data_IF_457531092013
#
_entry.id   IF_457531092013
#
_cell.length_a   1.000
_cell.length_b   1.000
_cell.length_c   1.000
_cell.angle_alpha   90.00
_cell.angle_beta   90.00
_cell.angle_gamma   90.00
#
_symmetry.space_group_name_H-M   'P 1'
#
loop_
_entity.id
_entity.type
_entity.pdbx_description
1 polymer ?
#
# COMPACT_ATOMS: atom_id res chain seq x y z
N UNK A 1 -3.25 33.50 -5.41
CA UNK A 1 -3.67 32.26 -6.10
C UNK A 1 -3.52 31.38 -5.51
N UNK A 2 -3.94 30.32 -4.48
CA UNK A 2 -4.06 29.39 -3.59
C UNK A 2 -3.82 28.06 -4.93
N UNK A 3 -2.96 27.50 -5.15
CA UNK A 3 -3.12 27.09 -6.16
C UNK A 3 -3.27 25.55 -5.55
N UNK A 4 -4.48 24.84 -5.59
CA UNK A 4 -5.39 23.93 -4.97
C UNK A 4 -4.34 22.54 -5.65
N UNK A 5 -3.80 21.48 -4.66
CA UNK A 5 -2.68 20.79 -5.20
C UNK A 5 -3.66 19.98 -6.35
N UNK A 6 -2.85 19.21 -6.52
CA UNK A 6 -3.15 18.51 -7.89
C UNK A 6 -3.92 17.25 -7.40
N UNK A 7 -4.81 16.02 -8.01
CA UNK A 7 -4.47 14.59 -7.38
C UNK A 7 -3.31 14.20 -7.26
N UNK A 8 -2.50 14.01 -8.10
CA UNK A 8 -0.68 13.76 -8.12
C UNK A 8 -0.43 13.64 -7.08
N UNK A 9 -0.14 15.06 -6.63
CA UNK A 9 0.57 15.68 -5.94
C UNK A 9 0.06 15.47 -3.93
N UNK A 10 -1.35 15.31 -4.24
CA UNK A 10 -2.12 14.32 -3.03
C UNK A 10 -1.72 13.35 -2.84
N UNK A 11 -1.66 12.42 -4.01
CA UNK A 11 -1.08 10.97 -3.79
C UNK A 11 0.46 10.94 -3.33
N UNK A 12 1.24 11.85 -3.78
CA UNK A 12 2.61 11.78 -3.99
C UNK A 12 2.72 12.00 -2.10
N UNK A 13 2.18 12.83 -1.88
CA UNK A 13 2.42 13.32 -0.51
C UNK A 13 2.07 12.31 0.35
N UNK A 14 0.83 11.37 0.30
CA UNK A 14 0.33 10.06 0.62
C UNK A 14 1.24 9.18 1.09
N UNK A 15 2.16 8.89 -0.43
CA UNK A 15 2.82 7.94 -0.44
C UNK A 15 4.37 8.41 0.37
N UNK A 16 4.64 9.43 0.38
CA UNK A 16 5.79 10.03 1.06
C UNK A 16 5.45 9.56 2.66
N UNK A 17 4.39 10.48 2.85
CA UNK A 17 3.90 10.16 4.00
C UNK A 17 3.94 8.84 4.81
N UNK A 18 3.09 7.75 3.89
CA UNK A 18 3.50 5.98 4.49
C UNK A 18 4.74 5.58 4.77
N UNK A 19 5.60 6.09 3.62
CA UNK A 19 7.10 5.55 3.40
C UNK A 19 7.70 6.35 5.23
N UNK A 20 7.45 7.21 5.15
CA UNK A 20 7.66 8.37 6.80
C UNK A 20 7.61 7.62 8.06
N UNK A 21 6.69 6.88 7.82
CA UNK A 21 6.23 6.11 8.92
C UNK A 21 6.75 4.45 8.95
N UNK A 22 7.70 4.55 7.90
CA UNK A 22 8.11 3.19 7.89
C UNK A 22 7.17 1.69 7.13
N UNK A 23 6.37 2.29 6.74
CA UNK A 23 5.59 1.24 5.83
C UNK A 23 6.02 1.05 4.46
N UNK A 24 5.29 -0.11 3.80
CA UNK A 24 5.73 -0.31 2.59
C UNK A 24 4.49 -0.89 1.90
N UNK A 25 4.32 0.09 0.46
CA UNK A 25 3.17 -0.87 -0.32
C UNK A 25 2.84 -1.72 -0.90
N UNK A 26 2.13 -2.12 -0.69
CA UNK A 26 1.80 -3.75 -1.43
C UNK A 26 0.47 -3.47 -1.80
N UNK A 27 0.60 -3.21 -2.97
CA UNK A 27 -0.81 -2.74 -4.06
C UNK A 27 -1.87 -1.87 -3.56
N UNK A 28 -2.77 -1.93 -2.66
CA UNK A 28 -3.49 -1.52 -2.28
C UNK A 28 -3.76 -1.45 -0.84
N UNK A 29 -2.11 -1.46 0.05
CA UNK A 29 -2.37 -1.75 1.17
C UNK A 29 -1.35 -0.97 1.61
N UNK A 30 -0.86 -0.44 3.06
CA UNK A 30 0.23 0.12 3.72
C UNK A 30 0.56 -1.29 4.33
N UNK A 31 1.65 -1.42 4.95
CA UNK A 31 1.71 -2.33 5.98
C UNK A 31 3.52 -2.42 6.35
N UNK A 32 4.06 -3.17 7.34
CA UNK A 32 5.44 -3.50 8.23
C UNK A 32 6.01 -4.19 6.83
N UNK A 33 7.16 -3.59 6.99
CA UNK A 33 7.76 -4.67 6.33
C UNK A 33 8.05 -6.07 6.80
N UNK A 34 8.25 -6.36 7.78
CA UNK A 34 8.24 -7.49 8.46
C UNK A 34 7.04 -8.56 8.31
N UNK A 35 5.91 -7.70 8.02
CA UNK A 35 4.55 -8.74 7.99
C UNK A 35 4.60 -8.93 6.37
N UNK A 36 5.35 -8.64 5.69
CA UNK A 36 4.88 -8.54 4.03
C UNK A 36 4.75 -10.15 3.59
N UNK A 37 6.06 -11.17 3.97
CA UNK A 37 5.76 -12.02 3.54
C UNK A 37 4.28 -13.02 4.13
N UNK A 38 3.81 -12.64 5.37
CA UNK A 38 2.62 -13.33 5.96
C UNK A 38 0.84 -13.08 5.13
N UNK A 39 1.13 -11.34 4.65
CA UNK A 39 0.40 -11.26 3.55
C UNK A 39 0.56 -12.02 2.78
N UNK A 40 1.30 -11.75 1.87
CA UNK A 40 1.35 -12.70 0.65
C UNK A 40 1.13 -13.83 0.41
N UNK A 41 1.32 -14.87 1.45
CA UNK A 41 0.89 -15.75 1.91
C UNK A 41 -0.64 -16.15 2.05
N UNK A 42 -1.15 -15.08 2.85
CA UNK A 42 -2.01 -15.56 3.32
C UNK A 42 -3.29 -14.65 1.46
N UNK A 43 -2.77 -14.03 1.39
CA UNK A 43 -3.50 -13.32 -0.17
C UNK A 43 -3.24 -14.91 -1.70
N UNK A 44 -2.55 -15.59 -1.07
CA UNK A 44 -1.88 -16.58 -2.21
C UNK A 44 -2.94 -17.74 -2.03
N UNK A 45 -3.19 -17.89 -0.50
CA UNK A 45 -4.35 -19.09 0.18
C UNK A 45 -5.65 -18.57 -0.13
N UNK A 46 -6.10 -17.55 -0.17
CA UNK A 46 -7.07 -17.09 -0.14
C UNK A 46 -7.95 -17.17 -1.98
N UNK A 47 -6.31 -16.59 -2.87
CA UNK A 47 -6.64 -16.98 -4.64
C UNK A 47 -6.98 -18.87 -4.50
N UNK A 48 -6.53 -19.42 -4.22
CA UNK A 48 -6.18 -20.79 -4.65
C UNK A 48 -7.84 -21.55 -4.04
N UNK A 49 -8.00 -20.71 -2.99
CA UNK A 49 -9.75 -20.67 -2.68
C UNK A 49 -10.24 -20.38 -3.72
N UNK A 50 -10.16 -19.34 -4.08
CA UNK A 50 -11.27 -18.57 -5.20
C UNK A 50 -11.77 -19.58 -6.54
N UNK A 51 -10.32 -19.73 -6.70
CA UNK A 51 -9.50 -19.87 -8.32
C UNK A 51 -9.36 -21.59 -8.74
N UNK A 52 -9.92 -22.63 -8.05
CA UNK A 52 -9.38 -24.15 -8.02
C UNK A 52 -8.47 -24.42 -9.39
#
# INVERSE_FOLDING_TARGET
MNSAKTVAERQREYRERMQALGLKELRNLWAHPDDEKQIRKYVEKLNKKRNP
#
